data_IF_123816980270
#
_entry.id   IF_123816980270
#
_cell.length_a   1.000
_cell.length_b   1.000
_cell.length_c   1.000
_cell.angle_alpha   90.00
_cell.angle_beta   90.00
_cell.angle_gamma   90.00
#
_symmetry.space_group_name_H-M   'P 1'
#
loop_
_entity.id
_entity.type
_entity.pdbx_description
1 polymer ?
2 water ?
#
# COMPACT_ATOMS: atom_id res chain seq x y z
N UNK A 8 23.94 -13.59 18.07
CA UNK A 8 24.96 -12.68 17.56
C UNK A 8 24.62 -12.03 16.23
N UNK A 9 25.15 -10.83 16.03
CA UNK A 9 24.80 -9.95 14.91
C UNK A 9 25.50 -10.29 13.59
N UNK A 10 24.82 -10.10 12.44
CA UNK A 10 25.53 -10.23 11.15
C UNK A 10 26.72 -9.30 11.05
N UNK A 11 27.78 -9.76 10.40
CA UNK A 11 29.00 -8.99 10.23
C UNK A 11 28.74 -7.61 9.63
N UNK A 12 27.87 -7.52 8.63
CA UNK A 12 27.69 -6.25 7.92
C UNK A 12 26.64 -5.34 8.56
N UNK A 13 25.99 -5.81 9.62
CA UNK A 13 24.91 -5.07 10.26
C UNK A 13 25.25 -4.64 11.70
N UNK A 14 24.35 -3.89 12.31
CA UNK A 14 24.51 -3.42 13.69
C UNK A 14 23.29 -3.84 14.50
N UNK A 15 23.51 -4.36 15.70
CA UNK A 15 22.40 -4.87 16.48
C UNK A 15 22.33 -4.20 17.83
N UNK A 16 21.10 -3.87 18.24
CA UNK A 16 20.85 -3.24 19.55
C UNK A 16 19.58 -3.85 20.12
N UNK A 17 19.72 -4.60 21.21
CA UNK A 17 18.58 -5.34 21.74
C UNK A 17 18.07 -6.28 20.66
N UNK A 18 16.79 -6.16 20.31
CA UNK A 18 16.24 -7.02 19.26
C UNK A 18 16.06 -6.26 17.95
N UNK A 19 16.78 -5.15 17.84
CA UNK A 19 16.83 -4.37 16.60
C UNK A 19 18.04 -4.76 15.78
N UNK A 20 17.81 -5.28 14.58
CA UNK A 20 18.92 -5.58 13.68
C UNK A 20 18.90 -4.58 12.53
N UNK A 21 19.89 -3.71 12.51
CA UNK A 21 19.96 -2.64 11.52
C UNK A 21 20.88 -2.98 10.36
N UNK A 22 20.29 -3.27 9.20
CA UNK A 22 21.05 -3.59 7.99
C UNK A 22 20.83 -2.57 6.91
N UNK A 23 20.44 -1.35 7.28
CA UNK A 23 20.03 -0.39 6.24
C UNK A 23 21.24 0.29 5.60
N UNK A 24 21.08 0.67 4.33
CA UNK A 24 22.07 1.47 3.60
C UNK A 24 23.46 0.84 3.66
N UNK A 25 23.53 -0.47 3.47
CA UNK A 25 24.80 -1.16 3.57
C UNK A 25 25.19 -1.88 2.27
N UNK A 26 24.64 -1.41 1.14
CA UNK A 26 24.91 -1.97 -0.19
C UNK A 26 24.77 -3.49 -0.24
N UNK A 27 23.77 -4.02 0.44
CA UNK A 27 23.56 -5.46 0.49
C UNK A 27 22.84 -5.96 -0.75
N UNK A 28 23.27 -7.11 -1.27
CA UNK A 28 22.62 -7.73 -2.41
C UNK A 28 21.66 -8.85 -1.97
N UNK A 29 21.77 -9.27 -0.73
CA UNK A 29 20.89 -10.30 -0.21
C UNK A 29 20.74 -10.13 1.29
N UNK A 30 19.76 -10.80 1.89
CA UNK A 30 19.64 -10.79 3.34
C UNK A 30 20.85 -11.49 3.95
N UNK A 31 21.52 -10.81 4.89
CA UNK A 31 22.73 -11.41 5.46
C UNK A 31 22.44 -12.61 6.35
N UNK A 32 23.42 -13.50 6.47
CA UNK A 32 23.32 -14.63 7.36
C UNK A 32 23.62 -14.18 8.77
N UNK A 33 23.11 -14.94 9.74
CA UNK A 33 23.45 -14.69 11.13
C UNK A 33 22.53 -13.72 11.85
N UNK A 34 21.38 -13.40 11.26
CA UNK A 34 20.40 -12.61 11.99
C UNK A 34 19.88 -13.44 13.17
N UNK A 35 19.99 -12.88 14.38
CA UNK A 35 19.54 -13.62 15.57
C UNK A 35 18.05 -13.96 15.53
N UNK A 36 17.70 -15.13 16.04
CA UNK A 36 16.32 -15.61 16.07
C UNK A 36 15.41 -14.70 16.89
N UNK A 37 15.98 -13.95 17.84
CA UNK A 37 15.14 -13.14 18.69
C UNK A 37 14.79 -11.78 18.09
N UNK A 38 15.25 -11.53 16.87
CA UNK A 38 15.04 -10.22 16.23
C UNK A 38 13.55 -9.83 16.19
N UNK A 39 13.25 -8.59 16.56
CA UNK A 39 11.91 -8.08 16.50
C UNK A 39 11.76 -6.95 15.46
N UNK A 40 12.83 -6.24 15.20
CA UNK A 40 12.81 -5.21 14.16
C UNK A 40 13.97 -5.42 13.21
N UNK A 41 13.66 -5.73 11.95
CA UNK A 41 14.70 -5.97 10.95
C UNK A 41 14.61 -4.90 9.86
N UNK A 42 15.67 -4.12 9.73
CA UNK A 42 15.68 -2.96 8.84
C UNK A 42 16.64 -3.20 7.68
N UNK A 43 16.08 -3.50 6.49
CA UNK A 43 16.90 -3.73 5.30
C UNK A 43 16.68 -2.62 4.30
N UNK A 44 16.21 -1.48 4.77
CA UNK A 44 15.94 -0.34 3.91
C UNK A 44 17.17 0.14 3.13
N UNK A 45 16.94 0.52 1.86
CA UNK A 45 17.99 1.16 1.05
C UNK A 45 19.21 0.28 0.79
N UNK A 46 18.99 -0.92 0.25
CA UNK A 46 20.08 -1.77 -0.20
C UNK A 46 19.91 -2.08 -1.69
N UNK A 47 20.55 -3.14 -2.17
CA UNK A 47 20.44 -3.50 -3.59
C UNK A 47 19.94 -4.93 -3.72
N UNK A 48 18.94 -5.28 -2.92
CA UNK A 48 18.42 -6.64 -2.94
C UNK A 48 17.47 -6.77 -4.11
N UNK A 49 17.83 -7.61 -5.06
CA UNK A 49 17.01 -7.83 -6.26
C UNK A 49 16.09 -9.05 -6.15
N UNK A 50 16.56 -10.08 -5.44
CA UNK A 50 15.78 -11.28 -5.22
C UNK A 50 15.88 -11.66 -3.75
N UNK A 51 14.82 -12.24 -3.21
CA UNK A 51 14.87 -12.83 -1.86
C UNK A 51 14.98 -14.34 -1.95
N UNK A 52 15.81 -14.95 -1.10
CA UNK A 52 15.84 -16.41 -1.00
C UNK A 52 14.53 -16.94 -0.48
N UNK A 53 14.00 -18.02 -1.09
CA UNK A 53 12.79 -18.64 -0.54
C UNK A 53 13.03 -19.05 0.92
N UNK A 54 12.10 -18.71 1.81
CA UNK A 54 12.19 -19.09 3.21
C UNK A 54 13.19 -18.28 4.04
N UNK A 55 13.70 -17.20 3.46
CA UNK A 55 14.75 -16.41 4.10
C UNK A 55 14.35 -15.87 5.49
N UNK A 56 13.05 -15.66 5.72
CA UNK A 56 12.61 -15.12 7.02
C UNK A 56 12.00 -16.16 7.95
N UNK A 57 11.93 -17.42 7.51
CA UNK A 57 11.13 -18.42 8.23
C UNK A 57 11.55 -18.63 9.68
N UNK A 58 12.83 -18.45 9.97
CA UNK A 58 13.34 -18.63 11.33
C UNK A 58 12.99 -17.45 12.24
N UNK A 59 12.73 -16.28 11.66
CA UNK A 59 12.63 -15.04 12.44
C UNK A 59 11.20 -14.81 12.93
N UNK A 60 10.72 -15.77 13.72
CA UNK A 60 9.33 -15.88 14.11
C UNK A 60 8.91 -14.74 15.04
N UNK A 61 9.89 -14.03 15.59
CA UNK A 61 9.57 -12.96 16.53
C UNK A 61 9.42 -11.56 15.89
N UNK A 62 9.59 -11.48 14.58
CA UNK A 62 9.55 -10.17 13.91
C UNK A 62 8.25 -9.43 14.13
N UNK A 63 8.37 -8.13 14.43
CA UNK A 63 7.21 -7.25 14.59
C UNK A 63 7.22 -6.17 13.52
N UNK A 64 8.42 -5.71 13.15
CA UNK A 64 8.56 -4.72 12.08
C UNK A 64 9.60 -5.17 11.07
N UNK A 65 9.27 -5.07 9.77
CA UNK A 65 10.18 -5.51 8.71
C UNK A 65 10.23 -4.43 7.65
N UNK A 66 11.41 -3.86 7.42
CA UNK A 66 11.58 -2.84 6.37
C UNK A 66 12.32 -3.44 5.19
N UNK A 67 11.64 -3.58 4.06
CA UNK A 67 12.28 -4.06 2.83
C UNK A 67 12.28 -2.97 1.77
N UNK A 68 11.97 -1.75 2.19
CA UNK A 68 11.81 -0.63 1.27
C UNK A 68 13.14 -0.18 0.66
N UNK A 69 13.07 0.50 -0.48
CA UNK A 69 14.28 1.01 -1.10
C UNK A 69 15.23 -0.06 -1.59
N UNK A 70 14.69 -1.15 -2.13
CA UNK A 70 15.52 -2.15 -2.78
C UNK A 70 15.12 -2.32 -4.25
N UNK A 71 15.43 -3.47 -4.85
CA UNK A 71 15.21 -3.66 -6.29
C UNK A 71 14.30 -4.84 -6.60
N UNK A 72 13.43 -5.21 -5.64
CA UNK A 72 12.63 -6.41 -5.79
C UNK A 72 11.59 -6.29 -6.89
N UNK A 73 11.51 -7.31 -7.75
CA UNK A 73 10.45 -7.36 -8.75
C UNK A 73 9.36 -8.37 -8.36
N UNK A 74 9.73 -9.32 -7.51
CA UNK A 74 8.74 -10.27 -6.99
C UNK A 74 9.13 -10.67 -5.58
N UNK A 75 8.22 -11.37 -4.90
CA UNK A 75 8.51 -11.96 -3.60
C UNK A 75 8.32 -13.46 -3.73
N UNK A 76 9.11 -14.27 -3.01
CA UNK A 76 8.85 -15.71 -3.02
C UNK A 76 7.46 -16.04 -2.45
N UNK A 77 6.82 -17.08 -2.98
CA UNK A 77 5.57 -17.53 -2.40
C UNK A 77 5.86 -17.97 -0.96
N UNK A 78 5.01 -17.54 -0.04
CA UNK A 78 5.12 -17.94 1.36
C UNK A 78 6.14 -17.17 2.18
N UNK A 79 6.73 -16.12 1.60
CA UNK A 79 7.90 -15.48 2.21
C UNK A 79 7.62 -14.88 3.61
N UNK A 80 6.39 -14.48 3.91
CA UNK A 80 6.08 -13.92 5.23
C UNK A 80 5.26 -14.88 6.10
N UNK A 81 5.10 -16.12 5.66
CA UNK A 81 4.09 -16.98 6.28
C UNK A 81 4.36 -17.29 7.77
N UNK A 82 5.62 -17.24 8.17
CA UNK A 82 5.99 -17.57 9.55
C UNK A 82 5.99 -16.37 10.50
N UNK A 83 5.74 -15.17 9.97
CA UNK A 83 5.87 -13.94 10.74
C UNK A 83 4.55 -13.53 11.41
N UNK A 84 4.03 -14.40 12.26
CA UNK A 84 2.69 -14.19 12.78
C UNK A 84 2.61 -12.96 13.70
N UNK A 85 3.76 -12.49 14.17
CA UNK A 85 3.79 -11.34 15.08
C UNK A 85 3.87 -9.99 14.35
N UNK A 86 4.02 -10.02 13.03
CA UNK A 86 4.30 -8.78 12.31
C UNK A 86 3.16 -7.77 12.41
N UNK A 87 3.51 -6.53 12.73
CA UNK A 87 2.54 -5.42 12.72
C UNK A 87 2.85 -4.37 11.65
N UNK A 88 4.09 -4.32 11.19
CA UNK A 88 4.59 -3.23 10.34
C UNK A 88 5.39 -3.83 9.18
N UNK A 89 4.92 -3.63 7.95
CA UNK A 89 5.61 -4.14 6.78
C UNK A 89 5.74 -3.05 5.73
N UNK A 90 6.98 -2.71 5.41
CA UNK A 90 7.24 -1.69 4.40
C UNK A 90 7.91 -2.34 3.18
N UNK A 91 7.27 -2.22 2.02
CA UNK A 91 7.79 -2.73 0.75
C UNK A 91 7.92 -1.61 -0.27
N UNK A 92 7.84 -0.38 0.20
CA UNK A 92 7.76 0.75 -0.73
C UNK A 92 9.07 0.97 -1.44
N UNK A 93 8.99 1.63 -2.59
CA UNK A 93 10.19 1.93 -3.40
C UNK A 93 10.96 0.66 -3.76
N UNK A 94 10.25 -0.34 -4.27
CA UNK A 94 10.90 -1.45 -4.94
C UNK A 94 10.40 -1.43 -6.39
N UNK A 95 10.44 -2.57 -7.06
CA UNK A 95 9.99 -2.60 -8.46
C UNK A 95 8.98 -3.72 -8.66
N UNK A 96 8.18 -3.97 -7.62
CA UNK A 96 7.29 -5.13 -7.63
C UNK A 96 6.26 -5.06 -8.75
N UNK A 97 6.18 -6.15 -9.53
CA UNK A 97 5.22 -6.23 -10.63
C UNK A 97 4.05 -7.17 -10.32
N UNK A 98 4.15 -7.91 -9.22
CA UNK A 98 3.09 -8.82 -8.77
C UNK A 98 3.32 -9.14 -7.31
N UNK A 99 2.26 -9.61 -6.64
CA UNK A 99 2.40 -10.16 -5.28
C UNK A 99 1.99 -11.62 -5.33
N UNK A 100 2.59 -12.48 -4.48
CA UNK A 100 2.22 -13.91 -4.49
C UNK A 100 0.79 -14.07 -3.98
N UNK A 101 0.06 -15.08 -4.46
CA UNK A 101 -1.30 -15.29 -3.94
C UNK A 101 -1.19 -15.61 -2.45
N UNK A 102 -1.99 -14.93 -1.64
CA UNK A 102 -2.00 -15.18 -0.20
C UNK A 102 -0.81 -14.64 0.57
N UNK A 103 -0.07 -13.70 -0.03
CA UNK A 103 1.20 -13.24 0.58
C UNK A 103 1.05 -12.67 2.01
N UNK A 104 -0.10 -12.06 2.32
CA UNK A 104 -0.25 -11.46 3.66
C UNK A 104 -1.18 -12.24 4.59
N UNK A 105 -1.62 -13.40 4.14
CA UNK A 105 -2.70 -14.12 4.84
C UNK A 105 -2.38 -14.46 6.28
N UNK A 106 -1.10 -14.68 6.59
CA UNK A 106 -0.71 -15.07 7.94
C UNK A 106 -0.43 -13.87 8.85
N UNK A 107 -0.46 -12.66 8.28
CA UNK A 107 -0.08 -11.45 9.00
C UNK A 107 -1.31 -10.80 9.66
N UNK A 108 -2.01 -11.54 10.50
CA UNK A 108 -3.29 -11.08 11.03
C UNK A 108 -3.14 -9.87 11.93
N UNK A 109 -1.95 -9.64 12.46
CA UNK A 109 -1.75 -8.52 13.37
C UNK A 109 -1.23 -7.27 12.69
N UNK A 110 -1.19 -7.29 11.37
CA UNK A 110 -0.65 -6.17 10.60
C UNK A 110 -1.47 -4.89 10.81
N UNK A 111 -0.81 -3.79 11.15
CA UNK A 111 -1.50 -2.48 11.21
C UNK A 111 -1.01 -1.50 10.15
N UNK A 112 0.21 -1.69 9.68
CA UNK A 112 0.82 -0.80 8.68
C UNK A 112 1.33 -1.59 7.48
N UNK A 113 0.85 -1.26 6.29
CA UNK A 113 1.31 -1.91 5.07
C UNK A 113 1.61 -0.86 4.02
N UNK A 114 2.89 -0.75 3.59
CA UNK A 114 3.30 0.26 2.61
C UNK A 114 3.78 -0.42 1.33
N UNK A 115 3.02 -0.23 0.26
CA UNK A 115 3.34 -0.74 -1.06
C UNK A 115 3.58 0.43 -2.03
N UNK A 116 3.82 1.61 -1.50
CA UNK A 116 4.03 2.81 -2.34
C UNK A 116 5.17 2.61 -3.33
N UNK A 117 5.01 3.16 -4.53
CA UNK A 117 6.12 3.27 -5.48
C UNK A 117 6.66 1.90 -5.85
N UNK A 118 5.78 1.10 -6.44
CA UNK A 118 6.18 -0.15 -7.05
C UNK A 118 5.61 -0.16 -8.46
N UNK A 119 5.49 -1.32 -9.08
CA UNK A 119 4.98 -1.39 -10.44
C UNK A 119 3.76 -2.32 -10.51
N UNK A 120 2.94 -2.30 -9.46
CA UNK A 120 1.82 -3.23 -9.39
C UNK A 120 0.66 -2.77 -10.28
N UNK A 121 0.07 -3.70 -11.01
CA UNK A 121 -1.02 -3.40 -11.94
C UNK A 121 -2.34 -4.04 -11.49
N UNK A 122 -2.22 -5.07 -10.67
CA UNK A 122 -3.37 -5.80 -10.15
C UNK A 122 -2.91 -6.66 -8.98
N UNK A 123 -3.77 -6.85 -7.99
CA UNK A 123 -3.40 -7.61 -6.81
C UNK A 123 -4.17 -8.94 -6.74
N UNK A 124 -3.64 -9.93 -6.01
CA UNK A 124 -4.37 -11.21 -5.90
C UNK A 124 -5.76 -10.99 -5.31
N UNK A 125 -6.75 -11.77 -5.75
CA UNK A 125 -8.08 -11.66 -5.17
C UNK A 125 -8.03 -11.97 -3.66
N UNK A 126 -8.66 -11.11 -2.86
CA UNK A 126 -8.71 -11.32 -1.43
C UNK A 126 -7.40 -11.06 -0.70
N UNK A 127 -6.50 -10.32 -1.33
CA UNK A 127 -5.14 -10.15 -0.81
C UNK A 127 -5.12 -9.52 0.59
N UNK A 128 -6.09 -8.67 0.91
CA UNK A 128 -6.12 -8.01 2.22
C UNK A 128 -7.13 -8.60 3.20
N UNK A 129 -7.77 -9.70 2.83
CA UNK A 129 -8.91 -10.24 3.59
C UNK A 129 -8.58 -10.57 5.05
N UNK A 130 -7.37 -11.07 5.31
CA UNK A 130 -7.02 -11.47 6.67
C UNK A 130 -6.53 -10.30 7.54
N UNK A 131 -6.37 -9.13 6.92
CA UNK A 131 -5.73 -8.00 7.59
C UNK A 131 -6.74 -7.13 8.34
N UNK A 132 -7.40 -7.75 9.30
CA UNK A 132 -8.51 -7.13 10.01
C UNK A 132 -8.14 -5.83 10.73
N UNK A 133 -6.92 -5.77 11.27
CA UNK A 133 -6.51 -4.65 12.09
C UNK A 133 -5.78 -3.52 11.34
N UNK A 134 -5.74 -3.60 10.01
CA UNK A 134 -4.96 -2.62 9.23
C UNK A 134 -5.40 -1.15 9.45
N UNK A 135 -4.43 -0.29 9.74
CA UNK A 135 -4.67 1.14 9.95
C UNK A 135 -4.20 2.01 8.78
N UNK A 136 -3.07 1.62 8.20
CA UNK A 136 -2.53 2.35 7.04
C UNK A 136 -2.31 1.39 5.87
N UNK A 137 -2.96 1.68 4.75
CA UNK A 137 -2.76 0.92 3.53
C UNK A 137 -2.29 1.91 2.48
N UNK A 138 -1.03 1.83 2.10
CA UNK A 138 -0.44 2.84 1.24
C UNK A 138 -0.03 2.19 -0.09
N UNK A 139 -0.67 2.63 -1.19
CA UNK A 139 -0.44 2.02 -2.49
C UNK A 139 -0.28 3.06 -3.58
N UNK A 140 0.29 4.20 -3.23
CA UNK A 140 0.47 5.26 -4.22
C UNK A 140 1.46 4.80 -5.28
N UNK A 141 1.46 5.48 -6.43
CA UNK A 141 2.58 5.41 -7.35
C UNK A 141 2.82 3.99 -7.84
N UNK A 142 1.73 3.29 -8.11
CA UNK A 142 1.77 2.02 -8.81
C UNK A 142 1.07 2.19 -10.15
N UNK A 143 0.59 1.10 -10.72
CA UNK A 143 -0.14 1.17 -11.98
C UNK A 143 -1.50 0.49 -11.87
N UNK A 144 -2.14 0.63 -10.70
CA UNK A 144 -3.44 0.01 -10.47
C UNK A 144 -4.53 0.61 -11.37
N UNK A 145 -5.37 -0.26 -11.93
CA UNK A 145 -6.47 0.22 -12.77
C UNK A 145 -7.84 0.04 -12.12
N UNK A 146 -7.90 -0.74 -11.05
CA UNK A 146 -9.16 -1.00 -10.35
C UNK A 146 -8.89 -1.00 -8.86
N UNK A 147 -9.86 -0.54 -8.07
CA UNK A 147 -9.70 -0.61 -6.62
C UNK A 147 -9.76 -2.07 -6.17
N UNK A 148 -8.74 -2.51 -5.41
CA UNK A 148 -8.77 -3.86 -4.84
C UNK A 148 -10.00 -4.02 -3.96
N UNK A 149 -11.00 -4.75 -4.46
CA UNK A 149 -12.17 -5.04 -3.65
C UNK A 149 -11.65 -5.84 -2.47
N UNK A 150 -11.98 -5.38 -1.26
CA UNK A 150 -11.42 -5.99 -0.07
C UNK A 150 -11.04 -4.85 0.85
N UNK A 151 -10.56 -3.77 0.25
CA UNK A 151 -10.32 -2.54 0.99
C UNK A 151 -11.62 -2.13 1.67
N UNK A 152 -12.74 -2.46 1.03
CA UNK A 152 -14.08 -2.09 1.50
C UNK A 152 -14.35 -2.59 2.91
N UNK A 153 -13.65 -3.65 3.30
CA UNK A 153 -13.89 -4.31 4.58
C UNK A 153 -12.86 -3.91 5.64
N UNK A 154 -11.89 -3.07 5.28
CA UNK A 154 -10.84 -2.67 6.21
C UNK A 154 -11.29 -1.48 7.07
N UNK A 155 -12.18 -1.75 8.01
CA UNK A 155 -12.89 -0.70 8.73
C UNK A 155 -12.00 0.14 9.67
N UNK A 156 -10.80 -0.32 9.95
CA UNK A 156 -9.96 0.44 10.88
C UNK A 156 -8.99 1.39 10.18
N UNK A 157 -9.07 1.47 8.85
CA UNK A 157 -8.14 2.34 8.11
C UNK A 157 -8.26 3.81 8.48
N UNK A 158 -7.13 4.42 8.81
CA UNK A 158 -7.06 5.86 9.01
C UNK A 158 -6.42 6.53 7.79
N UNK A 159 -5.46 5.84 7.18
CA UNK A 159 -4.78 6.34 5.97
C UNK A 159 -4.95 5.38 4.80
N UNK A 160 -5.33 5.91 3.65
CA UNK A 160 -5.47 5.11 2.45
C UNK A 160 -4.88 5.90 1.28
N UNK A 161 -3.75 5.45 0.76
CA UNK A 161 -3.08 6.17 -0.33
C UNK A 161 -3.30 5.46 -1.66
N UNK A 162 -3.94 6.18 -2.58
CA UNK A 162 -4.26 5.64 -3.90
C UNK A 162 -3.78 6.55 -5.03
N UNK A 163 -3.05 7.59 -4.67
CA UNK A 163 -2.64 8.59 -5.67
C UNK A 163 -1.66 8.02 -6.67
N UNK A 164 -1.60 8.64 -7.85
CA UNK A 164 -0.63 8.30 -8.89
C UNK A 164 -0.76 6.83 -9.32
N UNK A 165 -1.99 6.41 -9.54
CA UNK A 165 -2.25 5.14 -10.18
C UNK A 165 -2.97 5.37 -11.51
N UNK A 166 -3.71 4.37 -11.99
CA UNK A 166 -4.43 4.48 -13.25
C UNK A 166 -5.91 4.22 -13.02
N UNK A 167 -6.39 4.57 -11.84
CA UNK A 167 -7.79 4.36 -11.47
C UNK A 167 -8.72 5.27 -12.25
N UNK A 168 -9.82 4.71 -12.74
CA UNK A 168 -10.80 5.47 -13.51
C UNK A 168 -12.07 5.79 -12.70
N UNK A 169 -12.35 4.98 -11.69
CA UNK A 169 -13.47 5.25 -10.78
C UNK A 169 -13.38 4.41 -9.50
N UNK A 170 -14.32 4.63 -8.59
CA UNK A 170 -14.41 3.88 -7.35
C UNK A 170 -15.76 3.16 -7.34
N UNK A 171 -15.75 1.83 -7.14
CA UNK A 171 -16.97 1.01 -7.14
C UNK A 171 -17.99 1.57 -6.15
N UNK A 172 -19.28 1.46 -6.47
CA UNK A 172 -20.30 2.10 -5.64
C UNK A 172 -20.21 1.63 -4.19
N UNK A 173 -20.17 2.59 -3.28
CA UNK A 173 -20.14 2.32 -1.85
C UNK A 173 -18.84 1.76 -1.27
N UNK A 174 -17.76 1.74 -2.05
CA UNK A 174 -16.53 1.10 -1.61
C UNK A 174 -15.95 1.71 -0.33
N UNK A 175 -16.17 3.00 -0.10
CA UNK A 175 -15.59 3.69 1.05
C UNK A 175 -16.59 3.83 2.22
N UNK A 176 -17.76 3.25 2.07
CA UNK A 176 -18.85 3.54 3.01
C UNK A 176 -18.57 3.05 4.44
N UNK A 177 -17.82 1.97 4.59
CA UNK A 177 -17.54 1.45 5.94
C UNK A 177 -16.24 1.96 6.56
N UNK A 178 -15.50 2.80 5.82
CA UNK A 178 -14.21 3.27 6.30
C UNK A 178 -14.36 4.47 7.22
N UNK A 179 -15.03 4.27 8.34
CA UNK A 179 -15.47 5.36 9.20
C UNK A 179 -14.34 5.97 10.04
N UNK A 180 -13.14 5.38 9.98
CA UNK A 180 -12.00 5.92 10.70
C UNK A 180 -11.02 6.69 9.80
N UNK A 181 -11.30 6.71 8.50
CA UNK A 181 -10.43 7.41 7.54
C UNK A 181 -10.18 8.87 7.91
N UNK A 182 -8.92 9.25 8.05
CA UNK A 182 -8.59 10.67 8.21
C UNK A 182 -7.81 11.20 7.01
N UNK A 183 -7.18 10.30 6.26
CA UNK A 183 -6.36 10.70 5.11
C UNK A 183 -6.64 9.82 3.92
N UNK A 184 -7.11 10.44 2.84
CA UNK A 184 -7.36 9.71 1.61
C UNK A 184 -6.64 10.44 0.49
N UNK A 185 -5.72 9.74 -0.17
CA UNK A 185 -5.01 10.34 -1.31
C UNK A 185 -5.57 9.83 -2.61
N UNK A 186 -6.01 10.75 -3.45
CA UNK A 186 -6.73 10.37 -4.66
C UNK A 186 -6.20 11.03 -5.95
N UNK A 187 -5.27 11.98 -5.81
CA UNK A 187 -4.81 12.74 -6.97
C UNK A 187 -3.96 11.88 -7.93
N UNK A 188 -3.69 12.39 -9.13
CA UNK A 188 -2.83 11.66 -10.05
C UNK A 188 -3.46 10.40 -10.62
N UNK A 189 -4.80 10.34 -10.61
CA UNK A 189 -5.51 9.28 -11.29
C UNK A 189 -6.38 9.83 -12.43
N UNK A 190 -6.47 9.11 -13.54
CA UNK A 190 -7.28 9.53 -14.70
C UNK A 190 -8.75 9.23 -14.48
N UNK A 191 -9.34 9.86 -13.47
CA UNK A 191 -10.76 9.67 -13.17
C UNK A 191 -11.61 9.94 -14.41
N UNK A 192 -12.37 8.94 -14.82
CA UNK A 192 -13.23 9.05 -15.99
C UNK A 192 -14.52 9.74 -15.62
N UNK A 193 -14.62 11.03 -15.89
CA UNK A 193 -15.79 11.80 -15.49
C UNK A 193 -16.91 11.76 -16.53
N UNK A 194 -16.61 11.30 -17.73
CA UNK A 194 -17.62 11.17 -18.78
C UNK A 194 -18.55 10.00 -18.48
N UNK A 195 -18.12 9.10 -17.60
CA UNK A 195 -18.93 7.94 -17.21
C UNK A 195 -19.79 8.25 -15.98
N UNK A 196 -20.96 7.64 -15.90
CA UNK A 196 -21.87 7.91 -14.79
C UNK A 196 -21.36 7.30 -13.48
N UNK A 197 -20.55 6.25 -13.60
CA UNK A 197 -20.00 5.56 -12.43
C UNK A 197 -19.18 6.48 -11.53
N UNK A 198 -18.69 7.58 -12.08
CA UNK A 198 -17.88 8.51 -11.30
C UNK A 198 -18.70 9.18 -10.19
N UNK A 199 -20.02 9.09 -10.28
CA UNK A 199 -20.86 9.86 -9.38
C UNK A 199 -20.67 9.46 -7.91
N UNK A 200 -20.45 8.18 -7.64
CA UNK A 200 -20.19 7.78 -6.25
C UNK A 200 -18.97 8.50 -5.69
N UNK A 201 -17.86 8.46 -6.40
CA UNK A 201 -16.66 9.17 -5.97
C UNK A 201 -16.96 10.65 -5.83
N UNK A 202 -17.63 11.22 -6.83
CA UNK A 202 -18.02 12.62 -6.79
C UNK A 202 -18.77 12.94 -5.50
N UNK A 203 -19.79 12.14 -5.22
CA UNK A 203 -20.60 12.35 -4.03
C UNK A 203 -19.80 12.13 -2.76
N UNK A 204 -18.95 11.11 -2.78
CA UNK A 204 -18.15 10.79 -1.60
C UNK A 204 -17.20 11.93 -1.23
N UNK A 205 -16.48 12.46 -2.22
CA UNK A 205 -15.57 13.56 -1.94
C UNK A 205 -16.34 14.77 -1.40
N UNK A 206 -17.48 15.08 -2.02
CA UNK A 206 -18.34 16.15 -1.56
C UNK A 206 -18.75 15.97 -0.09
N UNK A 207 -18.98 14.71 0.30
CA UNK A 207 -19.41 14.41 1.67
C UNK A 207 -18.25 14.31 2.66
N UNK A 208 -17.03 14.28 2.15
CA UNK A 208 -15.86 14.07 3.00
C UNK A 208 -14.68 14.97 2.62
N UNK A 209 -14.97 16.24 2.40
CA UNK A 209 -13.98 17.21 1.95
C UNK A 209 -12.76 17.29 2.85
N UNK A 210 -12.98 17.11 4.16
CA UNK A 210 -11.91 17.31 5.13
C UNK A 210 -10.86 16.18 5.16
N UNK A 211 -11.12 15.06 4.52
CA UNK A 211 -10.14 13.97 4.60
C UNK A 211 -9.43 13.70 3.27
N UNK A 212 -9.83 14.39 2.21
CA UNK A 212 -9.14 14.25 0.92
C UNK A 212 -7.90 15.12 0.91
N UNK A 213 -6.76 14.48 0.61
CA UNK A 213 -5.46 15.12 0.75
C UNK A 213 -4.68 15.20 -0.55
N UNK A 214 -4.09 16.36 -0.81
CA UNK A 214 -3.02 16.37 -1.79
C UNK A 214 -1.71 16.28 -1.01
N UNK A 215 -0.59 16.25 -1.72
CA UNK A 215 0.70 16.06 -1.07
C UNK A 215 1.70 17.09 -1.57
N UNK A 216 2.30 17.83 -0.64
CA UNK A 216 3.20 18.93 -0.99
C UNK A 216 4.50 18.81 -0.24
N UNK A 217 4.80 17.59 0.21
CA UNK A 217 5.88 17.34 1.15
C UNK A 217 5.26 16.72 2.39
N UNK A 218 4.01 17.05 2.64
CA UNK A 218 3.19 16.43 3.68
C UNK A 218 1.73 16.50 3.23
N UNK A 219 0.83 15.84 3.95
CA UNK A 219 -0.58 15.90 3.61
C UNK A 219 -1.12 17.31 3.75
N UNK A 220 -1.89 17.73 2.76
CA UNK A 220 -2.60 19.00 2.84
C UNK A 220 -4.03 18.79 2.38
N UNK A 221 -5.00 19.19 3.21
CA UNK A 221 -6.40 18.99 2.87
C UNK A 221 -6.81 19.77 1.62
N UNK A 222 -7.32 19.04 0.62
CA UNK A 222 -7.67 19.64 -0.66
C UNK A 222 -8.63 18.75 -1.42
N UNK A 223 -9.93 19.00 -1.25
CA UNK A 223 -10.96 18.16 -1.90
C UNK A 223 -10.98 18.32 -3.41
N UNK A 224 -10.26 19.30 -3.94
CA UNK A 224 -10.19 19.51 -5.39
C UNK A 224 -9.08 18.71 -6.06
N UNK A 225 -8.25 18.04 -5.26
CA UNK A 225 -7.04 17.40 -5.79
C UNK A 225 -7.32 16.19 -6.69
N UNK A 226 -8.53 15.63 -6.62
CA UNK A 226 -8.92 14.60 -7.57
C UNK A 226 -9.48 15.28 -8.81
N UNK A 227 -8.93 14.96 -9.98
CA UNK A 227 -9.32 15.65 -11.21
C UNK A 227 -9.69 14.70 -12.33
N UNK A 228 -10.59 15.18 -13.19
CA UNK A 228 -11.04 14.38 -14.33
C UNK A 228 -9.94 14.23 -15.36
N UNK A 229 -9.86 13.05 -15.97
CA UNK A 229 -8.84 12.73 -16.96
C UNK A 229 -8.83 13.78 -18.08
N UNK A 230 -7.67 14.38 -18.32
CA UNK A 230 -7.49 15.32 -19.41
C UNK A 230 -7.96 16.73 -19.11
N UNK A 231 -8.21 17.01 -17.83
CA UNK A 231 -8.76 18.31 -17.41
C UNK A 231 -8.06 18.81 -16.18
N UNK A 232 -8.34 20.05 -15.80
CA UNK A 232 -8.00 20.51 -14.48
C UNK A 232 -9.32 20.66 -13.70
N UNK A 233 -10.34 19.94 -14.16
CA UNK A 233 -11.66 19.96 -13.51
C UNK A 233 -11.73 19.02 -12.30
N UNK A 234 -12.00 19.57 -11.11
CA UNK A 234 -12.15 18.77 -9.88
C UNK A 234 -13.30 17.77 -10.00
N UNK A 235 -13.03 16.51 -9.70
CA UNK A 235 -14.03 15.45 -9.76
C UNK A 235 -15.30 15.82 -8.97
N UNK A 236 -15.13 16.52 -7.86
CA UNK A 236 -16.28 16.84 -7.01
C UNK A 236 -17.14 17.96 -7.57
N UNK A 237 -16.76 18.50 -8.73
CA UNK A 237 -17.55 19.55 -9.37
C UNK A 237 -18.38 18.96 -10.51
N UNK A 238 -18.20 17.68 -10.76
CA UNK A 238 -18.91 16.97 -11.82
C UNK A 238 -20.41 16.97 -11.55
N UNK A 239 -21.19 17.26 -12.58
CA UNK A 239 -22.65 17.22 -12.48
C UNK A 239 -23.18 15.92 -13.07
N UNK A 240 -24.25 15.39 -12.48
CA UNK A 240 -24.86 14.16 -12.96
C UNK A 240 -25.30 14.30 -14.42
N UNK A 241 -25.67 15.52 -14.80
CA UNK A 241 -26.10 15.81 -16.17
C UNK A 241 -24.97 15.58 -17.16
N UNK A 242 -23.78 16.11 -16.83
CA UNK A 242 -22.61 16.02 -17.70
C UNK A 242 -22.14 14.57 -17.88
N UNK A 243 -22.60 13.69 -17.01
CA UNK A 243 -22.25 12.27 -17.10
C UNK A 243 -23.26 11.52 -17.97
N UNK A 244 -22.90 10.31 -18.35
CA UNK A 244 -23.78 9.47 -19.16
C UNK A 244 -23.38 8.01 -19.02
N UNK A 245 -24.37 7.15 -18.77
CA UNK A 245 -24.13 5.70 -18.61
C UNK A 245 -23.69 5.03 -19.91
N UNK A 246 -23.90 5.69 -21.04
CA UNK A 246 -23.51 5.16 -22.34
C UNK A 246 -21.99 5.11 -22.49
N UNK A 247 -21.33 6.13 -21.95
CA UNK A 247 -19.87 6.26 -22.06
C UNK A 247 -19.13 5.51 -20.94
N UNK A 248 -19.10 4.18 -21.02
CA UNK A 248 -18.44 3.35 -20.01
C UNK A 248 -17.77 2.12 -20.64
#
# INVERSE_FOLDING_TARGET
>A
HHHHHHGGCPSQCSCRGTYVDCDSRRLASVPAGIPTNVQILNLYNNQITNLEPGVFDRLVNLQKLYLSGNQLQALPVGVFDKLSQLTFLSLDENKLTALPNGVFDKLTELTYLNLNTNQLTALPEGVFDRLVHLKELLMCCNKLTELPRGIERLTHLTHLALDQNQLKSIPHGAFDRLSSLTHAYLFGNPWDCECRDIMYLRNWVADHTSIVMRWDGKAVNDPDSAKCAGTNTPVRAVTEASTSPSKC
#
